data_IF_641511262807
#
_entry.id   IF_641511262807
#
_cell.length_a   1.000
_cell.length_b   1.000
_cell.length_c   1.000
_cell.angle_alpha   90.00
_cell.angle_beta   90.00
_cell.angle_gamma   90.00
#
_symmetry.space_group_name_H-M   'P 1'
#
loop_
_entity.id
_entity.type
_entity.pdbx_description
1 polymer ?
#
# COMPACT_ATOMS: atom_id res chain seq x y z
N UNK A 1 0.05 7.49 -33.77
CA UNK A 1 0.39 6.05 -33.38
C UNK A 1 1.73 6.46 -32.46
N UNK A 2 1.45 6.60 -31.27
CA UNK A 2 2.99 6.96 -30.24
C UNK A 2 3.14 5.61 -29.81
N UNK A 3 4.37 5.07 -30.19
CA UNK A 3 4.33 3.52 -29.76
C UNK A 3 4.68 3.88 -28.58
N UNK A 4 4.13 2.98 -27.36
CA UNK A 4 4.54 3.70 -25.93
C UNK A 4 6.03 2.40 -25.91
N UNK A 5 7.20 2.98 -25.42
CA UNK A 5 8.71 2.26 -25.54
C UNK A 5 8.12 1.48 -24.38
N UNK A 6 8.75 0.04 -24.73
CA UNK A 6 8.43 -0.81 -23.78
C UNK A 6 9.64 -0.77 -22.23
N UNK A 7 10.54 0.21 -22.84
CA UNK A 7 11.97 0.78 -22.02
C UNK A 7 11.73 1.61 -21.14
N UNK A 8 10.61 2.19 -20.88
CA UNK A 8 9.44 3.61 -19.72
C UNK A 8 8.26 2.25 -19.29
N UNK A 9 8.34 0.89 -19.36
CA UNK A 9 7.58 0.25 -18.51
C UNK A 9 7.76 0.09 -17.16
N UNK A 10 9.21 0.08 -17.06
CA UNK A 10 9.57 0.33 -15.15
C UNK A 10 9.26 1.58 -14.59
N UNK A 11 9.83 2.48 -15.50
CA UNK A 11 9.47 4.01 -14.81
C UNK A 11 8.40 4.30 -14.58
N UNK A 12 7.35 3.67 -15.50
CA UNK A 12 5.81 3.98 -14.95
C UNK A 12 5.45 3.26 -13.62
N UNK A 13 5.73 2.00 -13.92
CA UNK A 13 5.65 0.92 -12.74
C UNK A 13 5.97 1.70 -11.28
N UNK A 14 7.05 2.47 -11.12
CA UNK A 14 7.91 3.41 -10.05
C UNK A 14 6.91 4.79 -9.60
N UNK A 15 7.08 5.66 -11.24
CA UNK A 15 6.23 6.32 -10.64
C UNK A 15 4.47 6.41 -10.56
N UNK A 16 3.99 4.82 -10.29
CA UNK A 16 2.94 4.64 -10.30
C UNK A 16 2.69 4.34 -8.29
N UNK A 17 4.16 3.59 -7.66
CA UNK A 17 3.65 3.22 -6.59
C UNK A 17 4.12 4.33 -5.93
N UNK A 18 4.78 5.82 -6.07
CA UNK A 18 5.09 6.77 -5.27
C UNK A 18 3.80 8.12 -5.88
N UNK A 19 3.13 7.41 -6.64
CA UNK A 19 1.42 8.68 -6.90
C UNK A 19 0.47 8.79 -5.75
N UNK A 20 -0.03 9.31 -5.44
CA UNK A 20 -0.98 9.86 -4.51
C UNK A 20 -2.56 8.87 -5.45
N UNK A 21 -3.00 7.82 -4.32
CA UNK A 21 -3.77 7.12 -4.84
C UNK A 21 -5.14 7.56 -4.07
N UNK A 22 -6.34 7.12 -4.64
CA UNK A 22 -7.70 7.13 -3.94
C UNK A 22 -8.52 6.20 -3.55
N UNK A 23 -8.70 5.48 -2.07
CA UNK A 23 -9.21 4.18 -2.26
C UNK A 23 -8.26 3.16 -2.12
N UNK A 24 -6.74 3.30 -1.43
CA UNK A 24 -5.96 2.22 -1.51
C UNK A 24 -6.58 1.19 -0.57
N UNK A 25 -6.28 0.26 -0.27
CA UNK A 25 -6.21 -1.33 0.39
C UNK A 25 -4.66 -1.85 0.55
N UNK A 26 -4.82 -2.75 2.18
CA UNK A 26 -3.80 -3.43 2.10
C UNK A 26 -4.51 -4.72 1.55
N UNK A 27 -5.73 -4.86 0.82
CA UNK A 27 -6.06 -6.28 -0.10
C UNK A 27 -5.99 -5.43 -1.12
N UNK A 28 -5.26 -6.02 -2.04
CA UNK A 28 -5.30 -5.08 -3.38
C UNK A 28 -6.29 -5.18 -4.17
N UNK A 29 -7.27 -6.41 -4.08
CA UNK A 29 -8.48 -6.73 -4.77
C UNK A 29 -9.64 -5.86 -4.46
N UNK A 30 -9.09 -4.66 -3.68
CA UNK A 30 -9.87 -4.20 -2.87
C UNK A 30 -10.05 -2.43 -3.38
N UNK A 31 -8.76 -2.51 -3.73
CA UNK A 31 -8.03 -1.06 -3.87
C UNK A 31 -8.66 -0.57 -5.50
N UNK A 32 -9.65 0.53 -5.42
CA UNK A 32 -9.76 1.17 -6.48
C UNK A 32 -9.33 1.32 -7.47
N UNK A 33 -8.20 1.53 -7.67
CA UNK A 33 -7.43 1.35 -9.10
C UNK A 33 -6.94 3.00 -9.35
N UNK A 34 -7.89 4.11 -8.85
CA UNK A 34 -7.92 5.45 -8.60
C UNK A 34 -6.70 6.18 -8.34
N UNK A 35 -5.98 7.22 -9.14
CA UNK A 35 -4.89 7.94 -8.84
C UNK A 35 -4.75 9.08 -9.51
N UNK A 36 -4.47 10.06 -8.69
CA UNK A 36 -4.19 11.36 -9.22
C UNK A 36 -3.16 11.40 -10.39
N UNK A 37 -3.94 11.83 -11.57
CA UNK A 37 -3.90 11.85 -12.97
C UNK A 37 -2.30 13.09 -13.29
N UNK A 38 -2.40 14.39 -12.51
CA UNK A 38 -1.44 15.42 -12.68
C UNK A 38 -0.31 14.51 -11.78
N UNK A 39 -0.31 14.25 -10.50
CA UNK A 39 0.52 13.51 -9.68
C UNK A 39 1.45 12.60 -10.83
N UNK A 40 0.94 11.22 -10.94
CA UNK A 40 1.56 10.22 -11.74
C UNK A 40 2.04 11.10 -12.79
N UNK A 41 1.92 11.96 -13.88
CA UNK A 41 2.25 12.73 -14.83
C UNK A 41 3.57 13.35 -14.15
N UNK A 42 3.75 13.98 -13.06
CA UNK A 42 4.66 14.51 -12.59
C UNK A 42 6.03 13.70 -12.41
N UNK A 43 5.35 12.47 -11.21
CA UNK A 43 6.54 11.64 -11.05
C UNK A 43 7.40 10.67 -12.33
N UNK A 44 6.71 11.22 -13.53
CA UNK A 44 6.82 10.48 -14.68
C UNK A 44 8.22 11.44 -15.41
N UNK A 45 8.84 13.25 -14.69
CA UNK A 45 9.79 13.66 -15.22
C UNK A 45 10.81 13.25 -15.18
N UNK A 46 11.62 13.64 -16.28
CA UNK A 46 13.25 13.43 -16.12
C UNK A 46 13.75 12.24 -17.33
N UNK A 47 12.21 11.13 -17.52
CA UNK A 47 12.48 10.32 -18.48
C UNK A 47 12.50 10.24 -19.74
N UNK A 48 12.37 11.63 -20.62
CA UNK A 48 12.46 11.99 -22.17
C UNK A 48 11.34 12.24 -22.40
N UNK A 49 10.29 12.43 -22.01
CA UNK A 49 8.58 12.53 -21.89
C UNK A 49 7.94 14.19 -21.42
N UNK A 50 9.39 14.89 -20.76
CA UNK A 50 8.68 15.77 -20.33
C UNK A 50 8.19 16.86 -21.03
N UNK A 51 7.99 17.26 -22.69
CA UNK A 51 7.14 18.20 -23.40
C UNK A 51 5.42 17.63 -23.15
N UNK A 52 5.53 16.14 -23.18
CA UNK A 52 4.17 15.65 -23.20
C UNK A 52 3.28 15.81 -22.19
N UNK A 53 4.48 15.73 -20.93
CA UNK A 53 3.95 16.35 -19.78
C UNK A 53 3.33 17.36 -19.19
N UNK A 54 4.16 18.44 -19.87
CA UNK A 54 4.13 19.81 -20.06
C UNK A 54 2.45 20.08 -20.50
N UNK A 55 2.52 19.59 -21.91
CA UNK A 55 1.16 19.56 -22.13
C UNK A 55 -0.01 18.91 -21.60
N UNK A 56 0.48 18.10 -21.18
CA UNK A 56 -0.61 17.37 -20.67
C UNK A 56 -0.96 18.09 -19.01
N UNK A 57 -0.22 19.02 -18.63
CA UNK A 57 -0.09 19.59 -16.81
C UNK A 57 -0.84 20.95 -17.17
N UNK A 58 -0.54 21.67 -18.73
CA UNK A 58 -1.13 22.46 -19.42
C UNK A 58 -2.84 22.17 -19.29
N UNK A 59 -2.90 21.35 -19.78
CA UNK A 59 -3.84 20.80 -20.72
C UNK A 59 -5.35 20.72 -19.14
N UNK A 60 -4.92 20.46 -18.38
CA UNK A 60 -5.15 19.83 -17.14
C UNK A 60 -5.46 21.27 -16.67
N UNK A 61 -4.36 22.13 -16.33
CA UNK A 61 -4.96 23.23 -15.88
C UNK A 61 -5.47 24.13 -16.11
N UNK A 62 -6.27 24.09 -17.80
CA UNK A 62 -7.27 24.97 -18.63
C UNK A 62 -8.93 23.79 -18.24
N UNK A 63 -8.61 22.57 -17.86
CA UNK A 63 -9.99 21.75 -17.67
C UNK A 63 -10.35 21.77 -16.33
N UNK A 64 -9.11 21.68 -15.04
CA UNK A 64 -9.53 21.86 -13.53
C UNK A 64 -9.82 23.52 -13.55
N UNK A 65 -11.29 24.17 -13.79
CA UNK A 65 -11.28 25.64 -13.13
C UNK A 65 -11.47 25.71 -12.08
N UNK A 66 -11.24 24.92 -10.92
CA UNK A 66 -11.75 25.33 -9.53
C UNK A 66 -11.53 23.48 -8.88
N UNK A 67 -10.08 23.56 -7.78
CA UNK A 67 -10.66 22.35 -7.12
C UNK A 67 -10.38 22.65 -5.17
N UNK A 68 -10.89 22.35 -4.29
CA UNK A 68 -10.08 22.21 -3.21
C UNK A 68 -9.60 20.79 -2.81
N UNK A 69 -8.68 21.14 -1.85
CA UNK A 69 -7.98 19.61 -1.46
C UNK A 69 -8.10 20.02 0.23
N UNK A 70 -8.22 18.50 0.53
CA UNK A 70 -7.73 18.49 2.22
C UNK A 70 -6.27 18.96 2.41
N UNK A 71 -6.11 18.59 3.83
CA UNK A 71 -4.76 18.31 4.32
C UNK A 71 -3.83 17.14 4.06
N UNK A 72 -4.47 16.34 3.81
CA UNK A 72 -3.98 14.80 3.34
C UNK A 72 -3.56 15.00 1.53
N UNK A 73 -4.74 15.75 0.55
CA UNK A 73 -4.55 15.54 -0.69
C UNK A 73 -4.28 16.61 -1.08
N UNK A 74 -3.16 17.27 -0.61
CA UNK A 74 -2.32 18.58 -0.93
C UNK A 74 -2.30 18.89 -2.14
N UNK A 75 -1.13 17.37 -3.28
CA UNK A 75 -0.76 17.88 -4.31
C UNK A 75 -1.75 17.45 -5.41
N UNK A 76 -3.18 16.74 -4.82
CA UNK A 76 -4.24 16.22 -5.71
C UNK A 76 -4.33 17.83 -7.00
N UNK A 77 -4.20 17.20 -7.82
CA UNK A 77 -4.32 17.96 -9.59
C UNK A 77 -5.82 18.04 -9.72
N UNK A 78 -6.71 17.43 -9.13
CA UNK A 78 -8.20 17.72 -9.58
C UNK A 78 -8.64 16.40 -10.68
N UNK A 79 -7.80 16.24 -11.03
CA UNK A 79 -8.49 15.02 -11.73
C UNK A 79 -7.18 13.41 -11.70
N UNK A 80 -8.81 12.49 -11.29
CA UNK A 80 -8.13 11.18 -11.46
C UNK A 80 -8.50 10.11 -12.93
N UNK A 81 -7.31 9.47 -12.57
CA UNK A 81 -7.71 8.44 -13.83
C UNK A 81 -7.23 6.51 -12.57
N UNK A 82 -8.09 5.87 -13.64
CA UNK A 82 -7.60 4.51 -13.03
C UNK A 82 -7.00 3.62 -13.96
N UNK A 83 -5.82 3.58 -13.19
CA UNK A 83 -4.63 3.04 -13.71
C UNK A 83 -4.05 1.70 -12.56
N UNK A 84 -4.65 0.25 -12.85
CA UNK A 84 -4.67 -0.73 -11.90
C UNK A 84 -3.03 -0.93 -12.42
N UNK A 85 -2.53 -1.13 -11.61
CA UNK A 85 -0.63 -1.65 -11.66
C UNK A 85 -0.44 -2.95 -12.56
N UNK A 86 -1.44 -4.14 -12.27
CA UNK A 86 -1.16 -4.98 -12.27
C UNK A 86 -2.53 -5.55 -13.17
N UNK A 87 -2.54 -6.46 -14.20
CA UNK A 87 -3.19 -6.79 -15.69
C UNK A 87 -4.35 -7.97 -14.71
N UNK A 88 -4.53 -8.24 -13.60
CA UNK A 88 -5.16 -9.03 -12.86
C UNK A 88 -6.18 -8.10 -11.87
N UNK A 89 -6.04 -6.66 -12.08
CA UNK A 89 -6.89 -5.69 -11.16
C UNK A 89 -7.54 -5.33 -12.39
N UNK A 90 -7.28 -5.21 -13.56
CA UNK A 90 -7.70 -4.55 -14.52
C UNK A 90 -8.89 -4.79 -14.90
N UNK A 91 -10.37 -4.00 -14.59
CA UNK A 91 -11.79 -4.02 -15.07
C UNK A 91 -12.06 -3.51 -16.36
N UNK A 92 -12.40 -4.63 -17.25
CA UNK A 92 -12.67 -4.59 -18.23
C UNK A 92 -13.96 -3.32 -18.73
N UNK A 93 -14.40 -3.69 -17.74
CA UNK A 93 -15.97 -2.72 -18.02
C UNK A 93 -15.83 -1.24 -17.95
N UNK A 94 -14.13 -0.35 -17.65
CA UNK A 94 -14.03 0.35 -17.41
C UNK A 94 -13.45 1.17 -18.87
N UNK A 95 -13.21 0.29 -19.73
CA UNK A 95 -13.19 0.69 -21.39
C UNK A 95 -14.25 -0.01 -22.21
N UNK A 96 -15.26 -0.34 -21.93
CA UNK A 96 -16.42 -0.87 -22.73
C UNK A 96 -16.70 0.47 -22.92
N UNK A 97 -17.56 0.30 -24.37
CA UNK A 97 -18.16 1.63 -25.04
C UNK A 97 -17.05 2.23 -25.50
N UNK A 98 -15.74 2.31 -25.70
CA UNK A 98 -14.95 2.98 -25.88
C UNK A 98 -14.52 4.50 -25.60
N UNK A 99 -14.65 4.63 -24.37
CA UNK A 99 -14.92 6.13 -23.30
C UNK A 99 -13.14 6.68 -23.61
N UNK A 100 -12.05 5.62 -23.41
CA UNK A 100 -10.72 6.30 -23.85
C UNK A 100 -9.55 5.32 -24.29
N UNK A 101 -10.30 5.18 -25.74
CA UNK A 101 -9.27 3.87 -26.81
C UNK A 101 -7.68 4.25 -26.25
N UNK A 102 -7.30 5.47 -26.56
CA UNK A 102 -5.70 6.01 -26.59
C UNK A 102 -4.98 5.40 -24.83
N UNK A 103 -6.04 5.45 -23.80
CA UNK A 103 -5.87 5.18 -22.52
C UNK A 103 -5.65 3.71 -22.22
N UNK A 104 -6.68 3.08 -22.39
CA UNK A 104 -6.88 1.91 -22.75
C UNK A 104 -5.61 0.94 -23.92
N UNK A 105 -5.02 1.46 -24.83
CA UNK A 105 -3.67 1.31 -25.54
C UNK A 105 -2.66 1.23 -24.59
N UNK A 106 -2.74 3.11 -23.31
CA UNK A 106 -1.35 2.44 -22.91
C UNK A 106 -1.62 1.33 -21.49
N UNK A 107 -2.42 1.11 -21.08
CA UNK A 107 -2.72 0.35 -20.07
C UNK A 107 -2.29 -1.46 -20.51
N UNK A 108 -2.78 -1.57 -21.73
CA UNK A 108 -2.64 -2.43 -22.36
C UNK A 108 -1.27 -2.50 -23.17
N UNK A 109 -0.59 -1.84 -23.45
CA UNK A 109 0.79 -1.37 -24.08
C UNK A 109 1.75 -1.65 -22.82
N UNK A 110 1.69 -1.23 -21.14
CA UNK A 110 2.07 -1.49 -19.76
C UNK A 110 2.25 -2.92 -19.50
N UNK A 111 0.83 -3.95 -19.73
CA UNK A 111 1.09 -5.09 -19.63
C UNK A 111 1.71 -5.50 -20.31
N UNK A 112 1.53 -5.36 -21.40
CA UNK A 112 2.28 -6.23 -22.57
C UNK A 112 3.77 -6.14 -22.46
N UNK A 113 4.66 -5.37 -21.80
CA UNK A 113 5.33 -4.44 -21.90
C UNK A 113 6.30 -5.56 -20.75
N UNK A 114 5.54 -6.14 -19.26
CA UNK A 114 5.57 -6.84 -18.41
C UNK A 114 5.79 -8.57 -19.13
N UNK A 115 5.39 -8.88 -20.09
CA UNK A 115 5.55 -10.13 -20.80
C UNK A 115 6.93 -10.12 -21.27
N UNK A 116 7.16 -9.44 -21.51
CA UNK A 116 8.91 -9.23 -22.41
C UNK A 116 9.62 -8.61 -21.44
N UNK A 117 9.68 -8.71 -19.93
CA UNK A 117 11.32 -9.20 -19.13
C UNK A 117 11.97 -10.52 -19.65
N UNK A 118 13.26 -10.30 -19.85
CA UNK A 118 13.98 -10.65 -19.97
C UNK A 118 14.10 -11.83 -18.85
N UNK A 119 14.36 -13.57 -18.80
CA UNK A 119 14.52 -14.13 -18.15
C UNK A 119 15.63 -13.76 -17.17
N UNK A 120 16.81 -13.22 -17.55
CA UNK A 120 17.85 -12.69 -16.32
C UNK A 120 17.29 -11.52 -16.00
N UNK A 121 16.23 -10.64 -16.26
CA UNK A 121 15.63 -9.53 -15.65
C UNK A 121 14.29 -9.56 -14.82
N UNK A 122 14.17 -10.78 -14.84
CA UNK A 122 13.17 -10.99 -13.78
C UNK A 122 13.85 -10.23 -12.09
N UNK A 123 12.89 -10.20 -11.56
CA UNK A 123 13.00 -9.56 -10.06
C UNK A 123 13.35 -10.42 -9.49
N UNK A 124 14.50 -11.10 -8.39
CA UNK A 124 14.92 -12.12 -7.63
C UNK A 124 16.10 -11.59 -7.24
N UNK A 125 16.22 -12.17 -5.81
CA UNK A 125 16.91 -12.17 -5.31
C UNK A 125 18.28 -13.04 -5.32
N UNK A 126 19.90 -12.20 -5.29
CA UNK A 126 20.41 -13.41 -5.63
C UNK A 126 21.24 -14.12 -4.77
N UNK A 127 21.00 -14.35 -3.31
CA UNK A 127 21.25 -14.77 -2.39
C UNK A 127 20.14 -15.37 -1.72
N UNK A 128 20.12 -16.48 -0.94
CA UNK A 128 18.75 -17.40 -0.27
C UNK A 128 18.09 -16.25 1.14
N UNK A 129 19.55 -15.52 1.45
CA UNK A 129 19.23 -14.95 2.70
C UNK A 129 19.29 -13.76 2.29
N UNK A 130 18.84 -12.30 3.42
CA UNK A 130 19.23 -11.00 3.27
C UNK A 130 20.30 -10.78 4.75
N UNK A 131 20.78 -9.73 4.57
CA UNK A 131 21.27 -9.23 5.67
C UNK A 131 20.63 -7.91 6.38
N UNK A 132 20.72 -8.14 8.10
CA UNK A 132 20.21 -6.92 8.61
C UNK A 132 20.40 -6.95 9.76
N UNK A 133 20.49 -5.62 10.66
CA UNK A 133 20.43 -5.36 11.31
C UNK A 133 19.64 -4.50 12.41
N UNK A 134 20.02 -4.33 14.21
CA UNK A 134 18.48 -3.62 14.17
C UNK A 134 19.46 -2.22 14.98
N UNK A 135 19.11 -1.02 14.88
CA UNK A 135 19.86 0.32 15.49
C UNK A 135 18.85 1.45 15.95
N UNK A 136 18.85 2.20 15.99
CA UNK A 136 17.85 3.20 16.72
C UNK A 136 16.32 3.59 15.67
N UNK A 137 16.65 2.98 14.87
CA UNK A 137 15.73 3.19 13.30
C UNK A 137 15.02 1.64 13.20
N UNK A 138 15.11 0.67 14.01
CA UNK A 138 14.49 -0.45 14.34
C UNK A 138 15.61 -1.75 13.26
N UNK A 139 14.59 -2.44 13.02
CA UNK A 139 15.02 -3.64 12.00
C UNK A 139 16.05 -2.70 10.78
N UNK A 140 16.33 -2.85 10.41
CA UNK A 140 17.11 -3.03 8.94
C UNK A 140 17.35 -4.16 8.12
N UNK A 141 16.29 -4.32 6.85
CA UNK A 141 16.86 -5.65 5.94
C UNK A 141 17.07 -5.36 4.83
N UNK A 142 18.28 -6.10 4.17
CA UNK A 142 18.42 -5.43 2.95
C UNK A 142 19.16 -6.73 2.11
N UNK A 143 18.79 -6.40 0.56
CA UNK A 143 18.58 -8.08 -0.21
C UNK A 143 19.59 -6.96 -1.41
N UNK A 144 19.74 -7.90 -2.41
CA UNK A 144 20.68 -7.46 -3.87
C UNK A 144 19.66 -8.37 -4.91
N UNK A 145 19.14 -7.91 -5.46
CA UNK A 145 19.21 -8.63 -7.12
C UNK A 145 20.33 -8.36 -7.72
N UNK A 146 20.15 -9.09 -9.08
CA UNK A 146 21.11 -8.90 -10.33
C UNK A 146 20.98 -7.26 -10.63
N UNK A 147 22.21 -6.69 -10.77
CA UNK A 147 22.38 -5.33 -11.50
C UNK A 147 21.41 -5.26 -12.91
N UNK A 148 21.53 -6.07 -13.77
CA UNK A 148 20.71 -6.66 -14.67
C UNK A 148 19.32 -6.50 -14.02
N UNK A 149 18.52 -7.03 -13.07
CA UNK A 149 17.07 -7.34 -13.27
C UNK A 149 16.82 -5.74 -12.77
N UNK A 150 17.52 -5.01 -11.69
CA UNK A 150 17.35 -3.57 -10.89
C UNK A 150 16.59 -2.98 -11.83
N UNK A 151 16.89 -2.22 -13.05
CA UNK A 151 16.00 -1.64 -14.07
C UNK A 151 14.28 -2.17 -14.68
N UNK A 152 13.89 -3.57 -14.01
CA UNK A 152 13.02 -4.02 -13.66
C UNK A 152 11.83 -4.07 -12.46
N UNK A 153 13.15 -3.50 -11.53
CA UNK A 153 12.30 -3.59 -10.04
C UNK A 153 11.14 -2.57 -10.29
N UNK A 154 9.93 -2.75 -10.00
CA UNK A 154 9.16 -1.71 -9.91
C UNK A 154 8.95 -1.51 -8.03
N UNK A 155 9.40 -2.24 -7.54
CA UNK A 155 8.25 -2.13 -5.95
C UNK A 155 9.30 -2.86 -4.81
N UNK A 156 9.52 -2.50 -3.80
CA UNK A 156 10.26 -3.58 -2.52
C UNK A 156 9.33 -2.50 -1.68
N UNK A 157 9.19 -4.23 -1.15
CA UNK A 157 8.38 -3.84 0.56
C UNK A 157 8.79 -4.92 1.41
N UNK A 158 8.87 -4.24 3.38
CA UNK A 158 8.52 -5.21 4.21
C UNK A 158 7.16 -5.65 4.41
N UNK A 159 7.16 -6.78 5.00
CA UNK A 159 6.18 -7.21 5.47
C UNK A 159 6.69 -8.14 6.89
N UNK A 160 6.06 -7.41 7.87
CA UNK A 160 6.17 -8.07 9.03
C UNK A 160 5.30 -8.94 10.27
N UNK A 161 5.73 -9.49 10.87
CA UNK A 161 4.64 -10.68 11.64
C UNK A 161 5.60 -10.51 12.82
N UNK A 162 4.75 -10.87 14.20
CA UNK A 162 5.38 -11.28 15.60
C UNK A 162 4.09 -12.62 15.91
N UNK A 163 4.73 -13.20 16.58
CA UNK A 163 4.02 -14.42 17.03
C UNK A 163 3.66 -13.65 18.38
N UNK A 164 2.48 -13.85 18.63
CA UNK A 164 0.93 -13.46 19.24
C UNK A 164 1.95 -15.06 20.75
N UNK A 165 2.60 -14.47 22.06
CA UNK A 165 2.88 -15.37 23.23
C UNK A 165 1.71 -16.01 23.75
N UNK A 166 0.41 -15.33 23.44
CA UNK A 166 -0.70 -16.52 24.06
C UNK A 166 -1.63 -17.57 23.54
N UNK A 167 -1.24 -17.25 22.25
CA UNK A 167 -1.55 -18.42 20.85
C UNK A 167 -0.34 -19.30 20.36
N UNK A 168 0.26 -18.99 20.30
CA UNK A 168 1.47 -19.02 19.51
C UNK A 168 1.44 -19.11 18.38
N UNK A 169 0.38 -18.40 17.63
CA UNK A 169 0.68 -18.30 15.90
C UNK A 169 1.44 -16.75 15.62
N UNK A 170 1.66 -17.10 14.43
CA UNK A 170 2.20 -16.44 13.55
C UNK A 170 1.33 -14.78 13.00
N UNK A 171 0.74 -13.43 13.32
CA UNK A 171 0.40 -12.62 12.90
C UNK A 171 1.34 -11.93 11.87
N UNK A 172 0.94 -11.56 10.34
CA UNK A 172 1.66 -10.55 9.79
C UNK A 172 0.44 -9.59 10.03
N UNK A 173 1.52 -8.34 10.86
CA UNK A 173 0.74 -7.13 11.66
C UNK A 173 1.21 -5.25 10.62
N UNK A 174 1.82 -5.65 9.73
CA UNK A 174 1.80 -4.47 8.56
C UNK A 174 3.03 -5.14 7.75
N UNK A 175 2.52 -3.65 6.96
CA UNK A 175 3.75 -3.74 5.56
C UNK A 175 4.20 -2.27 5.18
N UNK A 176 5.31 -1.92 4.89
CA UNK A 176 6.15 -0.84 4.58
C UNK A 176 6.75 -0.76 3.53
N UNK A 177 7.06 0.29 2.21
CA UNK A 177 7.70 0.19 1.35
C UNK A 177 9.07 0.92 1.90
N UNK A 178 9.98 -0.20 1.00
CA UNK A 178 11.49 -0.47 0.80
C UNK A 178 11.58 0.84 -0.38
N UNK A 179 13.17 0.65 -0.49
CA UNK A 179 13.46 1.49 -1.80
C UNK A 179 14.77 0.32 -2.39
N UNK A 180 14.97 1.08 -3.29
CA UNK A 180 16.31 0.62 -4.38
C UNK A 180 16.78 1.61 -4.22
N UNK A 181 18.30 1.20 -4.71
CA UNK A 181 19.57 1.97 -4.91
C UNK A 181 19.40 2.80 -5.97
N UNK A 182 19.01 2.21 -6.64
CA UNK A 182 19.39 2.66 -7.72
C UNK A 182 20.77 3.68 -8.85
N UNK A 183 21.90 2.89 -8.55
CA UNK A 183 23.40 2.88 -8.20
C UNK A 183 23.67 1.74 -9.05
N UNK A 184 23.06 1.13 -10.06
CA UNK A 184 23.57 -0.45 -10.28
C UNK A 184 24.03 -1.32 -9.06
N UNK A 185 24.00 -1.06 -8.40
CA UNK A 185 24.34 -2.37 -7.31
C UNK A 185 23.38 -3.28 -6.73
N UNK A 186 22.27 -3.55 -7.54
CA UNK A 186 21.37 -4.26 -6.97
C UNK A 186 20.58 -3.82 -6.11
N UNK A 187 20.92 -3.08 -5.17
CA UNK A 187 20.93 -2.92 -3.26
C UNK A 187 19.33 -2.89 -3.18
N UNK A 188 18.85 -3.55 -2.45
CA UNK A 188 17.48 -2.84 -2.02
C UNK A 188 17.61 -3.24 -0.60
N UNK A 189 16.59 -2.30 0.12
CA UNK A 189 16.32 -2.15 1.33
C UNK A 189 15.19 -1.95 1.72
N UNK A 190 14.64 -2.07 3.14
CA UNK A 190 14.08 -1.75 3.97
C UNK A 190 14.06 -1.87 5.65
N UNK A 191 13.54 -0.80 6.32
CA UNK A 191 13.20 -0.61 7.29
C UNK A 191 11.77 -0.93 8.48
N UNK A 192 11.66 -1.38 9.13
CA UNK A 192 11.15 -1.64 9.99
C UNK A 192 10.91 -1.49 11.54
N UNK A 193 10.32 -0.10 12.26
CA UNK A 193 10.57 0.43 13.13
C UNK A 193 10.19 -0.19 14.71
N UNK A 194 9.96 -1.41 14.27
CA UNK A 194 9.50 -2.46 15.38
C UNK A 194 8.43 -1.94 16.37
N UNK A 195 7.08 -1.19 15.70
CA UNK A 195 5.98 -0.88 16.46
C UNK A 195 4.68 -1.33 16.08
N UNK A 196 3.80 -2.20 16.67
CA UNK A 196 2.47 -2.21 16.01
C UNK A 196 1.44 -1.40 16.26
N UNK A 197 0.36 -0.96 15.70
CA UNK A 197 -0.86 -0.08 16.14
C UNK A 197 -1.71 -1.09 17.03
N UNK A 198 -1.90 -0.40 18.09
CA UNK A 198 -3.20 -1.11 18.57
C UNK A 198 -4.45 0.17 18.83
N UNK A 199 -5.64 -0.07 18.69
CA UNK A 199 -6.66 0.64 18.89
C UNK A 199 -7.85 0.26 20.15
N UNK A 200 -7.88 1.28 20.68
CA UNK A 200 -8.77 1.02 22.10
C UNK A 200 -9.71 2.12 21.78
N UNK A 201 -11.24 1.77 22.83
CA UNK A 201 -11.98 2.22 23.06
C UNK A 201 -12.46 2.96 24.35
N UNK A 202 -11.36 2.56 25.35
CA UNK A 202 -11.16 2.89 26.71
C UNK A 202 -11.64 1.63 27.53
N UNK A 203 -12.20 0.85 26.77
CA UNK A 203 -12.39 -0.60 27.38
C UNK A 203 -11.77 -1.90 26.77
N UNK A 204 -11.71 -1.44 25.98
CA UNK A 204 -11.07 -2.89 25.28
C UNK A 204 -9.80 -2.24 24.53
N UNK A 205 -8.78 -3.20 24.12
CA UNK A 205 -7.67 -2.75 23.12
C UNK A 205 -7.44 -4.11 22.16
N UNK A 206 -7.28 -3.99 20.42
CA UNK A 206 -6.99 -4.60 20.01
C UNK A 206 -5.81 -4.23 18.79
N UNK A 207 -5.04 -5.40 18.40
CA UNK A 207 -3.97 -5.21 17.35
C UNK A 207 -4.70 -4.83 16.21
N UNK A 208 -4.00 -4.10 15.37
CA UNK A 208 -4.55 -3.71 13.91
C UNK A 208 -2.89 -3.48 12.88
N UNK A 209 -3.50 -4.48 11.73
CA UNK A 209 -2.42 -4.38 10.41
C UNK A 209 -2.78 -3.16 10.50
N UNK A 210 -1.35 -2.40 9.71
CA UNK A 210 -0.73 -1.10 9.20
C UNK A 210 -0.37 -1.17 7.78
N UNK A 211 -0.85 -1.62 6.84
CA UNK A 211 -0.09 -0.45 5.67
C UNK A 211 0.35 0.84 5.77
N UNK A 212 1.55 1.20 6.16
CA UNK A 212 2.46 2.46 6.32
C UNK A 212 3.02 2.94 4.94
N UNK A 213 2.61 3.99 4.76
CA UNK A 213 3.32 4.86 3.41
C UNK A 213 3.42 6.51 4.36
N UNK A 214 5.16 6.92 4.07
CA UNK A 214 5.18 8.09 4.55
C UNK A 214 5.49 9.17 3.16
N UNK A 215 4.79 10.17 3.24
CA UNK A 215 4.37 10.76 1.82
C UNK A 215 5.87 12.27 2.27
N UNK A 216 7.16 12.28 1.69
CA UNK A 216 7.94 13.14 2.01
C UNK A 216 7.18 14.61 1.67
N UNK A 217 6.47 14.47 0.64
CA UNK A 217 5.93 16.18 -0.13
C UNK A 217 5.16 16.82 1.20
N UNK A 218 4.15 15.76 1.40
CA UNK A 218 3.07 16.67 2.85
C UNK A 218 3.42 16.81 4.13
N UNK A 219 4.73 15.69 3.91
CA UNK A 219 5.31 15.27 5.41
C UNK A 219 4.08 14.81 6.53
N UNK A 220 3.65 13.84 5.87
CA UNK A 220 2.41 12.71 6.35
C UNK A 220 2.95 11.66 6.59
N UNK A 221 2.56 10.72 8.05
CA UNK A 221 2.30 9.67 7.86
C UNK A 221 0.87 9.16 7.55
N UNK A 222 0.93 8.26 6.62
CA UNK A 222 -0.53 7.79 6.19
C UNK A 222 -0.12 6.39 6.65
N UNK A 223 -1.33 5.61 7.14
CA UNK A 223 -2.06 4.69 7.37
C UNK A 223 -3.14 3.60 6.70
N UNK A 224 -3.19 2.86 6.36
CA UNK A 224 -4.48 2.05 6.06
C UNK A 224 -4.41 1.05 6.35
N UNK A 225 -5.73 0.89 7.14
CA UNK A 225 -6.13 -0.21 8.23
C UNK A 225 -7.10 -1.17 8.01
N UNK A 226 -7.20 -2.01 7.78
CA UNK A 226 -8.21 -3.04 7.35
C UNK A 226 -8.89 -3.24 8.88
N UNK A 227 -9.96 -3.75 8.50
CA UNK A 227 -11.39 -3.66 9.55
C UNK A 227 -12.77 -4.41 9.34
N UNK A 228 -13.50 -5.04 10.02
CA UNK A 228 -14.64 -5.12 9.76
C UNK A 228 -15.73 -4.15 10.12
N UNK A 229 -16.90 -3.51 10.24
CA UNK A 229 -17.54 -3.35 10.90
C UNK A 229 -18.67 -3.98 11.22
N UNK A 230 -19.91 -4.15 12.25
CA UNK A 230 -20.84 -4.93 12.59
C UNK A 230 -22.18 -3.67 13.46
N UNK A 231 -23.30 -3.70 12.78
CA UNK A 231 -24.19 -2.89 13.60
C UNK A 231 -24.52 -3.54 15.30
N UNK A 232 -25.11 -2.59 16.08
CA UNK A 232 -25.24 -2.98 17.21
C UNK A 232 -26.08 -4.04 17.08
N UNK A 233 -26.84 -4.38 16.09
CA UNK A 233 -28.18 -5.56 16.18
C UNK A 233 -27.21 -7.03 16.04
N UNK A 234 -26.16 -7.22 14.92
CA UNK A 234 -24.93 -7.75 15.33
C UNK A 234 -26.13 -9.28 14.23
N UNK A 235 -26.35 -8.61 12.99
CA UNK A 235 -26.61 -9.83 11.81
C UNK A 235 -25.87 -10.20 10.94
N UNK A 236 -25.74 -11.30 10.23
CA UNK A 236 -24.65 -11.49 9.52
C UNK A 236 -24.84 -10.89 8.29
N UNK A 237 -26.06 -10.25 8.18
CA UNK A 237 -26.33 -8.97 6.55
C UNK A 237 -25.57 -7.53 7.26
N UNK A 238 -25.06 -7.64 8.35
CA UNK A 238 -24.82 -6.04 8.79
C UNK A 238 -23.06 -6.24 9.38
N UNK A 239 -22.52 -6.88 8.35
CA UNK A 239 -21.06 -6.80 8.97
C UNK A 239 -20.45 -6.60 7.27
N UNK A 240 -19.80 -5.52 7.25
CA UNK A 240 -19.10 -4.83 6.24
C UNK A 240 -17.57 -4.73 6.35
N UNK A 241 -16.86 -4.87 5.18
CA UNK A 241 -15.03 -4.24 5.43
C UNK A 241 -15.12 -2.84 4.95
N UNK A 242 -14.11 -2.62 5.92
CA UNK A 242 -13.84 -1.00 6.23
C UNK A 242 -12.47 -1.11 6.01
N UNK A 243 -12.19 0.26 5.24
CA UNK A 243 -10.20 0.90 5.45
C UNK A 243 -10.40 1.78 6.39
N UNK A 244 -9.87 1.67 7.70
CA UNK A 244 -9.36 3.12 8.09
C UNK A 244 -8.49 3.69 7.51
N UNK A 245 -8.79 4.72 6.81
CA UNK A 245 -7.36 5.87 6.43
C UNK A 245 -7.01 6.87 7.02
N UNK A 246 -6.12 6.65 7.96
CA UNK A 246 -5.44 7.76 9.16
C UNK A 246 -4.54 8.48 8.71
N UNK A 247 -4.09 9.40 8.99
CA UNK A 247 -3.19 10.81 8.29
C UNK A 247 -2.86 11.33 9.56
N UNK A 248 -1.31 11.47 10.01
CA UNK A 248 -0.68 11.85 11.01
C UNK A 248 0.28 12.57 10.44
N UNK A 249 0.03 13.70 11.00
CA UNK A 249 1.64 15.05 10.34
C UNK A 249 2.98 14.47 11.37
N UNK A 250 3.77 14.38 10.53
CA UNK A 250 5.07 13.82 10.50
C UNK A 250 5.64 14.29 11.55
N UNK A 251 5.60 15.79 12.17
CA UNK A 251 6.25 16.27 12.57
C UNK A 251 5.60 16.63 14.18
N UNK A 252 4.24 16.63 14.30
CA UNK A 252 3.97 16.99 15.52
C UNK A 252 3.15 15.80 15.92
N UNK A 253 3.15 15.05 15.26
CA UNK A 253 2.18 13.48 15.70
C UNK A 253 0.92 13.90 16.20
N UNK A 254 -0.19 15.03 15.20
CA UNK A 254 -1.36 15.18 15.37
C UNK A 254 -2.16 14.25 14.45
N UNK A 255 -3.04 13.66 14.31
CA UNK A 255 -3.93 13.13 13.59
C UNK A 255 -4.47 14.09 12.92
N UNK A 256 -4.47 14.13 11.66
CA UNK A 256 -5.00 15.20 10.54
C UNK A 256 -6.06 14.96 9.70
N UNK A 257 -6.29 13.97 9.72
CA UNK A 257 -7.46 13.15 9.21
C UNK A 257 -7.45 11.66 9.81
N UNK A 258 -9.12 11.44 9.73
CA UNK A 258 -9.69 9.77 10.29
C UNK A 258 -10.62 9.31 9.20
N UNK A 259 -10.88 8.63 8.69
CA UNK A 259 -12.03 8.20 7.40
C UNK A 259 -11.94 7.03 7.35
N UNK A 260 -12.81 6.18 7.40
CA UNK A 260 -13.19 5.18 7.37
C UNK A 260 -14.30 4.78 6.28
N UNK A 261 -13.39 3.71 5.57
CA UNK A 261 -14.26 3.66 4.13
C UNK A 261 -15.02 2.20 3.97
N UNK A 262 -15.90 2.29 3.27
CA UNK A 262 -16.40 0.70 2.99
C UNK A 262 -16.46 0.69 2.35
N UNK A 263 -16.01 -0.39 1.18
CA UNK A 263 -15.66 -1.13 0.15
C UNK A 263 -16.82 -2.28 -0.23
N UNK A 264 -18.11 -1.80 -1.46
CA UNK A 264 -19.08 -2.74 -1.70
C UNK A 264 -18.25 -3.61 -2.43
N UNK A 265 -19.32 -4.71 -2.71
CA UNK A 265 -18.84 -5.60 -3.73
C UNK A 265 -18.96 -5.64 -5.44
N UNK A 266 -19.24 -4.68 -5.40
CA UNK A 266 -18.29 -3.21 -6.83
C UNK A 266 -17.31 -3.01 -6.84
N UNK A 267 -16.37 -3.14 -5.84
CA UNK A 267 -15.38 -2.04 -5.43
C UNK A 267 -15.54 -0.84 -5.22
N UNK A 268 -16.63 -0.02 -5.15
CA UNK A 268 -16.94 1.24 -5.21
C UNK A 268 -16.47 1.86 -3.52
N UNK A 269 -16.20 2.75 -3.33
CA UNK A 269 -15.83 3.56 -2.16
C UNK A 269 -16.76 4.39 -1.56
N UNK A 270 -17.15 3.70 -0.17
CA UNK A 270 -17.77 5.25 0.39
C UNK A 270 -17.50 5.45 1.47
N UNK A 271 -17.70 6.36 2.29
CA UNK A 271 -17.28 7.12 3.42
C UNK A 271 -18.25 6.47 4.52
N UNK A 272 -18.19 6.11 5.25
CA UNK A 272 -19.10 5.42 6.83
C UNK A 272 -19.00 6.03 7.73
N UNK A 273 -20.54 6.43 8.41
CA UNK A 273 -20.65 7.20 9.64
C UNK A 273 -21.37 5.72 10.74
N UNK A 274 -20.42 5.53 11.61
CA UNK A 274 -20.47 4.09 12.32
C UNK A 274 -22.07 4.44 13.54
N UNK A 275 -22.57 3.86 13.73
CA UNK A 275 -23.28 3.63 14.73
C UNK A 275 -22.61 3.69 16.08
N UNK A 276 -22.42 4.34 17.13
CA UNK A 276 -21.44 4.48 18.40
C UNK A 276 -22.11 2.81 18.98
N UNK A 277 -23.13 2.78 18.88
CA UNK A 277 -23.38 0.86 19.67
C UNK A 277 -23.01 0.07 18.76
N UNK A 278 -22.69 0.46 17.58
CA UNK A 278 -22.05 -1.15 17.04
C UNK A 278 -20.43 -1.56 17.04
N UNK A 279 -20.05 -1.90 16.41
CA UNK A 279 -18.73 -2.64 16.33
C UNK A 279 -17.86 -2.61 15.54
N UNK A 280 -16.37 -2.69 15.69
CA UNK A 280 -15.32 -2.83 15.24
C UNK A 280 -14.67 -3.58 15.41
N UNK A 281 -13.85 -4.49 13.94
CA UNK A 281 -12.55 -5.62 14.54
C UNK A 281 -11.46 -5.06 13.50
N UNK A 282 -10.60 -4.59 14.44
CA UNK A 282 -9.30 -4.16 13.53
C UNK A 282 -8.59 -5.45 13.14
N UNK A 283 -8.30 -5.59 11.60
CA UNK A 283 -7.47 -6.81 10.75
C UNK A 283 -6.35 -6.97 11.16
N UNK A 284 -6.06 -8.15 11.19
CA UNK A 284 -4.48 -8.62 11.20
C UNK A 284 -4.53 -9.93 9.93
N UNK A 285 -3.15 -10.31 9.11
CA UNK A 285 -2.90 -11.21 8.18
C UNK A 285 -2.57 -12.54 8.93
N UNK A 286 -2.69 -13.69 9.01
CA UNK A 286 -2.72 -15.12 9.41
C UNK A 286 -2.21 -16.02 8.39
N UNK A 287 -0.94 -16.73 8.20
CA UNK A 287 -0.83 -17.68 7.37
C UNK A 287 -1.30 -19.11 7.53
N UNK A 288 -2.09 -19.82 6.63
CA UNK A 288 -2.25 -21.43 6.60
C UNK A 288 -1.23 -21.72 6.46
N UNK A 289 -1.33 -23.25 6.97
CA UNK A 289 -0.65 -24.43 6.74
C UNK A 289 0.23 -24.68 5.31
N UNK A 290 -0.56 -23.82 4.33
CA UNK A 290 0.11 -24.31 3.13
C UNK A 290 0.35 -22.80 2.02
N UNK A 291 0.22 -21.92 3.17
CA UNK A 291 1.09 -20.47 2.78
C UNK A 291 0.11 -19.60 2.25
N UNK A 292 -1.37 -19.44 2.54
CA UNK A 292 -2.39 -18.83 1.87
C UNK A 292 -1.90 -17.62 2.84
N UNK A 293 -2.14 -16.40 2.47
CA UNK A 293 -2.33 -15.52 3.54
C UNK A 293 -3.72 -15.13 3.88
N UNK A 294 -4.91 -14.84 4.70
CA UNK A 294 -5.57 -14.23 4.84
C UNK A 294 -6.48 -13.50 6.29
N UNK A 295 -7.32 -12.70 6.37
CA UNK A 295 -7.76 -11.48 7.39
C UNK A 295 -8.42 -12.12 8.36
N UNK A 296 -8.11 -11.95 9.51
CA UNK A 296 -8.53 -12.30 10.70
C UNK A 296 -8.85 -11.29 11.43
N UNK A 297 -9.53 -11.22 12.58
CA UNK A 297 -9.67 -9.85 14.21
C UNK A 297 -8.27 -9.95 14.58
N UNK A 298 -7.91 -8.65 14.96
CA UNK A 298 -6.95 -8.98 15.49
C UNK A 298 -7.31 -8.98 17.19
N UNK A 299 -8.49 -9.20 17.64
CA UNK A 299 -8.87 -9.33 18.70
C UNK A 299 -10.15 -10.18 19.10
N UNK A 300 -10.14 -11.18 20.14
CA UNK A 300 -11.32 -11.86 20.51
C UNK A 300 -12.67 -10.88 20.69
N UNK A 301 -12.57 -9.79 21.36
CA UNK A 301 -13.56 -8.81 21.45
C UNK A 301 -13.35 -7.21 20.77
N UNK A 302 -14.52 -7.23 19.79
CA UNK A 302 -15.14 -5.77 19.37
C UNK A 302 -14.87 -4.67 19.89
N UNK A 303 -13.97 -3.54 19.10
CA UNK A 303 -14.52 -2.67 20.29
C UNK A 303 -15.88 -1.68 19.47
N UNK A 304 -16.20 -1.17 20.42
CA UNK A 304 -17.26 0.06 20.26
C UNK A 304 -16.74 0.91 18.79
N UNK A 305 -17.78 1.21 18.24
CA UNK A 305 -17.61 1.86 16.76
C UNK A 305 -17.88 2.90 17.37
N UNK A 306 -17.53 3.83 18.59
CA UNK A 306 -17.68 5.06 18.87
C UNK A 306 -16.38 6.33 18.04
N UNK A 307 -16.02 6.30 17.01
CA UNK A 307 -15.16 6.44 16.50
C UNK A 307 -14.46 7.88 17.12
N UNK A 308 -15.34 8.99 17.51
CA UNK A 308 -14.73 9.86 18.26
C UNK A 308 -14.00 9.85 19.79
N UNK A 309 -13.75 8.53 20.54
CA UNK A 309 -13.97 8.38 21.58
C UNK A 309 -12.47 7.01 21.13
N UNK A 310 -12.09 6.83 20.22
CA UNK A 310 -11.49 5.82 19.79
C UNK A 310 -9.70 6.11 20.00
N UNK A 311 -8.78 5.47 20.39
CA UNK A 311 -7.30 6.06 20.81
C UNK A 311 -6.56 5.15 20.12
N UNK A 312 -5.62 5.78 19.40
CA UNK A 312 -4.66 5.01 18.32
C UNK A 312 -3.32 4.98 19.41
N UNK A 313 -2.41 4.10 19.25
CA UNK A 313 -1.20 3.72 19.55
C UNK A 313 -0.51 3.12 18.93
N UNK A 314 0.84 3.55 18.57
CA UNK A 314 1.88 2.54 17.85
C UNK A 314 2.74 2.45 19.56
N UNK A 315 2.85 1.18 19.73
CA UNK A 315 3.61 0.40 20.79
C UNK A 315 4.63 -0.42 20.04
N UNK A 316 5.64 -0.18 20.82
CA UNK A 316 7.09 -0.85 20.31
C UNK A 316 6.91 -2.54 20.78
N UNK A 317 7.22 -3.30 20.20
CA UNK A 317 7.29 -4.89 20.31
C UNK A 317 8.05 -4.74 21.45
N UNK A 318 7.82 -6.10 22.57
CA UNK A 318 8.02 -6.38 23.38
C UNK A 318 9.70 -6.95 23.31
N UNK A 319 10.61 -6.62 23.71
CA UNK A 319 11.73 -7.74 23.92
C UNK A 319 11.99 -8.77 24.06
N UNK A 320 12.29 -9.89 23.36
CA UNK A 320 12.26 -10.93 22.89
C UNK A 320 11.19 -11.74 22.45
N UNK A 321 9.95 -10.87 21.82
CA UNK A 321 9.06 -11.51 20.86
C UNK A 321 9.75 -12.12 19.62
N UNK A 322 9.12 -13.58 19.10
CA UNK A 322 9.86 -13.82 17.89
C UNK A 322 8.96 -12.32 16.58
N UNK A 323 10.13 -11.95 15.83
CA UNK A 323 9.43 -11.31 14.66
C UNK A 323 10.00 -12.34 13.60
N UNK A 324 8.98 -11.95 12.25
CA UNK A 324 9.16 -12.44 11.60
C UNK A 324 9.39 -11.20 10.73
N UNK A 325 10.05 -11.43 9.69
CA UNK A 325 10.30 -9.95 8.53
C UNK A 325 10.39 -10.71 7.03
N UNK A 326 9.74 -9.86 5.78
CA UNK A 326 9.78 -11.03 4.49
C UNK A 326 10.35 -9.22 3.96
N UNK A 327 11.45 -9.54 3.14
CA UNK A 327 11.30 -8.48 1.98
C UNK A 327 11.44 -8.89 0.80
N UNK A 328 10.24 -8.14 0.56
CA UNK A 328 9.75 -8.67 -0.83
C UNK A 328 10.30 -7.55 -1.69
N UNK A 329 10.40 -8.21 -3.22
CA UNK A 329 10.73 -7.21 -4.28
C UNK A 329 9.72 -8.00 -5.50
N UNK A 330 9.58 -7.08 -6.14
CA UNK A 330 8.28 -6.96 -7.70
C UNK A 330 8.92 -5.90 -8.43
N UNK A 331 9.00 -6.98 -10.22
CA UNK A 331 9.12 -6.31 -11.09
C UNK A 331 7.70 -5.53 -11.54
N UNK A 332 8.10 -4.84 -12.64
CA UNK A 332 6.88 -4.36 -13.12
C UNK A 332 5.70 -5.60 -13.99
N UNK A 333 6.12 -6.52 -13.77
CA UNK A 333 5.15 -7.30 -14.52
C UNK A 333 4.18 -8.51 -13.28
N UNK A 334 4.68 -8.09 -12.00
CA UNK A 334 3.69 -8.40 -11.29
C UNK A 334 5.19 -9.46 -10.46
N UNK A 335 6.04 -9.82 -11.39
CA UNK A 335 6.70 -11.44 -10.58
C UNK A 335 7.67 -10.89 -9.51
N UNK A 336 7.43 -11.81 -8.59
CA UNK A 336 7.99 -11.57 -7.48
C UNK A 336 9.41 -12.55 -6.20
N UNK A 337 9.78 -12.14 -5.69
CA UNK A 337 10.85 -12.69 -4.93
C UNK A 337 10.82 -12.53 -3.64
N UNK A 338 11.13 -12.92 -2.46
CA UNK A 338 11.33 -12.53 -1.45
C UNK A 338 12.44 -13.26 -0.42
N UNK A 339 12.80 -12.66 0.67
CA UNK A 339 13.79 -12.77 1.40
C UNK A 339 12.86 -12.64 3.13
N UNK A 340 13.11 -13.75 3.59
CA UNK A 340 12.95 -14.33 5.09
C UNK A 340 13.54 -14.14 6.37
N UNK A 341 13.15 -13.42 7.42
CA UNK A 341 14.27 -13.60 8.52
C UNK A 341 13.20 -13.65 9.42
N UNK A 342 14.14 -14.96 10.37
CA UNK A 342 13.18 -14.73 12.09
C UNK A 342 14.01 -14.68 12.93
N UNK A 343 13.58 -13.50 14.06
CA UNK A 343 14.59 -13.34 15.34
C UNK A 343 14.07 -12.41 16.50
N UNK A 344 14.60 -13.02 17.27
CA UNK A 344 14.32 -11.89 18.58
C UNK A 344 14.15 -10.79 18.54
N UNK A 345 12.87 -9.40 18.53
CA UNK A 345 13.29 -8.26 19.44
C UNK A 345 14.29 -8.32 20.47
N UNK A 346 15.33 -7.51 20.10
CA UNK A 346 16.34 -7.23 20.91
C UNK A 346 16.19 -6.72 21.94
#
# INVERSE_FOLDING_TARGET
>A
MVEYPTEAAPEVARALTETMQFGSSPNPEKSSNIFDLGDFASNLLGFGIDSEIGELQSAMDEAVVYKVAGPVAGRATGLSIYLPAKSEYFNPNYVDDGFAPEWETFLQSHYQAGTQIPEESVARFLEESGTYFFDEDGLNFIGYVDPTAEDAVAEVVIYYGAVDPEDDNLYFIGEESGWIAGDGSGLLAAIYDLTILTISDGYDTSYAYTDFYYDEVEDLLLFDVPMTYGSAGLTDDSYIDLVLSLAVDATTAEVISEIYYQVDEFGQWSEVIADPEGFIWPSVLMEEDDGELFWVDGGDIPLYADIPSLEYSFESLPSGTTLIAELWVFDYAGNSDFLSLVELVP
#
